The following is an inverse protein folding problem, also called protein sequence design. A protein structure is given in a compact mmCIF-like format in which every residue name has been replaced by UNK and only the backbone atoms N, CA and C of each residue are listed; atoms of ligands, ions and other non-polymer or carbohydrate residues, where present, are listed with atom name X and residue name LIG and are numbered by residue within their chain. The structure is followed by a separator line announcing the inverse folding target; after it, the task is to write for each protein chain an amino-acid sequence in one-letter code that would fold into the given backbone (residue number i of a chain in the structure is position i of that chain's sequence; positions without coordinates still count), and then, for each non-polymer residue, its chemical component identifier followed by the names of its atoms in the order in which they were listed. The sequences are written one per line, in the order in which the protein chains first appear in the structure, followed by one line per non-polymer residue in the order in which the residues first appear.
data_IF_310338219242
#
_entry.id   IF_310338219242
#
_cell.length_a   1.000
_cell.length_b   1.000
_cell.length_c   1.000
_cell.angle_alpha   90.00
_cell.angle_beta   90.00
_cell.angle_gamma   90.00
#
_symmetry.space_group_name_H-M   'P 1'
#
loop_
_entity.id
_entity.type
_entity.pdbx_description
1 polymer ?
#
# COMPACT_ATOMS: atom_id res chain seq x y z
N UNK A 1 -25.13 -11.85 0.80
CA UNK A 1 -23.99 -11.86 0.15
C UNK A 1 -23.07 -11.86 1.51
N UNK A 2 -21.78 -12.40 1.26
CA UNK A 2 -21.16 -12.59 2.57
C UNK A 2 -19.99 -11.06 2.30
N UNK A 3 -20.14 -10.63 3.66
CA UNK A 3 -19.11 -9.66 3.43
C UNK A 3 -17.81 -9.69 4.27
N UNK A 4 -16.62 -9.46 3.48
CA UNK A 4 -15.21 -9.36 4.60
C UNK A 4 -14.37 -7.80 4.33
N UNK A 5 -13.40 -7.77 5.26
CA UNK A 5 -12.70 -6.92 5.29
C UNK A 5 -10.98 -7.28 5.21
N UNK A 6 -9.87 -7.21 4.30
CA UNK A 6 -9.06 -7.45 4.38
C UNK A 6 -8.39 -6.07 5.39
N UNK A 7 -7.30 -6.38 6.46
CA UNK A 7 -7.07 -5.16 6.98
C UNK A 7 -5.84 -6.29 7.80
N UNK A 8 -4.30 -5.63 7.43
CA UNK A 8 -3.18 -5.68 8.81
C UNK A 8 -3.00 -4.31 9.38
N UNK A 9 -2.09 -4.41 10.47
CA UNK A 9 -1.75 -3.53 11.07
C UNK A 9 -0.38 -2.83 10.90
N UNK A 10 0.17 -3.47 9.47
CA UNK A 10 1.15 -3.30 8.65
C UNK A 10 0.69 -1.95 7.53
N UNK A 11 0.09 -1.68 7.41
CA UNK A 11 -0.71 -1.00 6.50
C UNK A 11 -0.10 0.60 6.40
N UNK A 12 -0.14 1.10 7.97
CA UNK A 12 0.06 3.00 7.78
C UNK A 12 1.70 2.70 7.30
N UNK A 13 1.72 3.98 7.12
CA UNK A 13 3.08 4.25 6.98
C UNK A 13 3.92 4.24 8.17
N UNK A 14 5.21 4.04 8.23
CA UNK A 14 6.16 3.93 9.27
C UNK A 14 7.20 4.63 9.30
N UNK A 15 7.74 5.85 8.90
CA UNK A 15 8.77 6.91 9.57
C UNK A 15 8.69 7.70 10.07
N UNK A 16 9.40 7.92 10.97
CA UNK A 16 9.31 9.46 12.14
C UNK A 16 9.70 10.39 11.37
N UNK A 17 8.63 11.08 11.90
CA UNK A 17 8.32 12.75 11.83
C UNK A 17 7.53 12.76 10.18
N UNK A 18 7.08 11.65 9.46
CA UNK A 18 6.70 11.36 8.75
C UNK A 18 4.55 12.14 8.09
N UNK A 19 4.29 12.59 9.51
CA UNK A 19 3.20 13.39 9.58
C UNK A 19 3.57 14.46 9.36
N UNK A 20 4.69 15.46 9.12
CA UNK A 20 5.08 16.22 9.11
C UNK A 20 5.54 16.86 7.60
N UNK A 21 5.48 15.16 6.91
CA UNK A 21 6.93 15.41 5.95
C UNK A 21 5.43 14.94 4.64
N UNK A 22 4.69 14.21 4.98
CA UNK A 22 4.10 13.95 3.53
C UNK A 22 2.49 14.33 3.98
N UNK A 23 2.22 14.82 2.91
CA UNK A 23 0.72 15.84 2.70
C UNK A 23 -0.53 15.20 3.13
N UNK A 24 -0.21 13.47 2.89
CA UNK A 24 -1.40 12.57 3.98
C UNK A 24 -1.31 12.01 5.16
N UNK A 25 -2.51 11.55 5.50
CA UNK A 25 -2.98 11.36 7.11
C UNK A 25 -2.24 9.68 6.58
N UNK A 26 -1.01 9.21 7.37
CA UNK A 26 -0.06 7.92 7.12
C UNK A 26 -0.84 6.97 8.17
N UNK A 27 -1.57 7.64 9.38
CA UNK A 27 -2.24 6.31 10.19
C UNK A 27 -3.70 6.33 9.54
N UNK A 28 -4.00 6.60 8.49
CA UNK A 28 -5.50 6.62 7.59
C UNK A 28 -6.05 5.37 8.39
N UNK A 29 -5.34 4.05 7.82
CA UNK A 29 -5.74 2.90 7.72
C UNK A 29 -5.96 2.36 8.91
N UNK A 30 -5.12 2.46 10.44
CA UNK A 30 -5.45 2.02 11.39
C UNK A 30 -6.59 3.15 12.02
N UNK A 31 -6.67 4.35 11.86
CA UNK A 31 -8.19 5.37 12.02
C UNK A 31 -8.87 4.47 11.73
N UNK A 32 -8.87 4.31 10.72
CA UNK A 32 -10.27 3.80 9.54
C UNK A 32 -10.65 2.22 10.46
N UNK A 33 -9.31 1.48 10.75
CA UNK A 33 -9.80 0.07 11.36
C UNK A 33 -10.58 0.65 12.70
N UNK A 34 -9.97 1.46 13.19
CA UNK A 34 -10.44 1.77 15.11
C UNK A 34 -11.69 2.85 15.13
N UNK A 35 -11.94 3.09 14.34
CA UNK A 35 -13.86 4.00 13.95
C UNK A 35 -14.34 2.22 13.66
N UNK A 36 -13.82 1.55 12.89
CA UNK A 36 -15.16 0.23 12.62
C UNK A 36 -14.94 -1.10 13.38
N UNK A 37 -13.74 -0.73 14.05
CA UNK A 37 -14.09 -1.85 15.82
C UNK A 37 -15.03 -0.85 16.57
N UNK A 38 -15.04 0.08 17.15
CA UNK A 38 -15.78 0.94 17.55
C UNK A 38 -17.36 0.51 17.34
N UNK A 39 -17.98 0.35 15.94
CA UNK A 39 -18.82 0.56 15.65
C UNK A 39 -18.97 -0.35 15.28
N UNK A 40 -19.04 -1.73 15.36
CA UNK A 40 -19.17 -2.61 14.68
C UNK A 40 -18.75 -3.93 15.18
N UNK A 41 -17.78 -4.36 16.33
CA UNK A 41 -17.35 -4.89 17.87
C UNK A 41 -17.27 -6.18 16.68
N UNK A 42 -17.24 -7.47 17.11
CA UNK A 42 -17.09 -8.63 17.12
C UNK A 42 -17.10 -9.24 15.65
N UNK A 43 -18.25 -8.33 15.20
CA UNK A 43 -18.75 -8.96 13.85
C UNK A 43 -17.75 -8.25 12.80
N UNK A 44 -17.06 -7.38 12.92
CA UNK A 44 -16.01 -6.76 12.63
C UNK A 44 -14.60 -8.29 12.53
N UNK A 45 -14.35 -8.68 13.79
CA UNK A 45 -13.57 -9.52 14.18
C UNK A 45 -13.81 -10.74 12.88
N UNK A 46 -15.08 -11.25 13.34
CA UNK A 46 -15.51 -12.28 12.63
C UNK A 46 -15.61 -12.32 10.87
N UNK A 47 -15.51 -11.26 10.24
CA UNK A 47 -15.52 -10.93 9.05
C UNK A 47 -14.18 -10.05 8.66
N UNK A 48 -12.67 -10.15 9.35
CA UNK A 48 -11.84 -9.52 9.08
C UNK A 48 -10.96 -11.21 8.43
N UNK A 49 -10.42 -10.56 7.04
CA UNK A 49 -9.08 -11.29 6.72
C UNK A 49 -7.97 -10.44 7.41
N UNK A 50 -6.88 -11.29 8.15
CA UNK A 50 -5.85 -10.77 7.90
C UNK A 50 -4.43 -11.29 6.95
N UNK A 51 -4.00 -9.82 7.07
CA UNK A 51 -2.92 -10.01 6.06
C UNK A 51 -1.23 -10.02 6.53
N UNK A 52 -1.02 -11.14 6.81
CA UNK A 52 0.54 -11.34 7.73
C UNK A 52 1.56 -11.30 7.17
N UNK A 53 1.67 -10.96 5.91
CA UNK A 53 2.59 -11.14 5.25
C UNK A 53 2.98 -10.07 3.75
N UNK A 54 3.83 -9.44 3.40
CA UNK A 54 4.16 -8.59 2.57
C UNK A 54 4.19 -9.14 0.98
N UNK A 55 3.48 -8.71 -0.02
CA UNK A 55 3.49 -9.55 -1.11
C UNK A 55 4.96 -9.65 -1.64
N UNK A 56 5.59 -10.48 -2.36
CA UNK A 56 7.30 -11.12 -2.98
C UNK A 56 7.48 -9.84 -4.23
N UNK A 57 8.77 -9.46 -4.47
CA UNK A 57 9.28 -9.26 -5.49
C UNK A 57 8.52 -9.75 -6.62
N UNK A 58 8.60 -10.95 -6.85
CA UNK A 58 8.22 -11.83 -8.22
C UNK A 58 6.88 -11.63 -8.08
N UNK A 59 6.17 -11.49 -7.34
CA UNK A 59 4.58 -11.42 -7.37
C UNK A 59 4.32 -9.55 -8.08
N UNK A 60 4.95 -8.43 -7.44
CA UNK A 60 5.16 -7.45 -8.16
C UNK A 60 5.77 -7.17 -9.45
N UNK A 61 6.29 -8.43 -10.07
CA UNK A 61 7.35 -8.48 -10.96
C UNK A 61 5.96 -8.60 -11.92
N UNK A 62 4.44 -9.22 -11.83
CA UNK A 62 3.32 -9.63 -12.87
C UNK A 62 3.20 -8.44 -13.21
N UNK A 63 3.02 -7.26 -12.30
CA UNK A 63 2.62 -5.90 -12.75
C UNK A 63 3.69 -4.88 -13.39
N UNK A 64 5.04 -4.93 -12.79
CA UNK A 64 5.80 -3.78 -12.90
C UNK A 64 7.22 -4.56 -13.32
N UNK A 65 7.92 -3.91 -14.16
CA UNK A 65 9.40 -4.45 -14.60
C UNK A 65 10.47 -4.42 -13.79
N UNK A 66 10.63 -5.03 -13.72
CA UNK A 66 12.82 -5.37 -13.10
C UNK A 66 13.50 -3.93 -12.96
N UNK A 67 13.37 -3.14 -13.84
CA UNK A 67 14.06 -2.28 -13.73
C UNK A 67 13.45 -1.45 -12.88
N UNK A 68 12.23 -1.12 -13.28
CA UNK A 68 11.76 -0.21 -12.04
C UNK A 68 11.60 -0.77 -10.62
N UNK A 69 11.29 -1.85 -10.36
CA UNK A 69 11.68 -2.44 -9.11
C UNK A 69 13.00 -2.24 -8.62
N UNK A 70 14.30 -2.66 -8.99
CA UNK A 70 15.00 -2.54 -8.72
C UNK A 70 15.86 -0.62 -8.73
N UNK A 71 15.22 0.16 -9.65
CA UNK A 71 15.01 1.94 -8.72
C UNK A 71 14.66 1.88 -7.81
N UNK A 72 13.77 1.17 -7.24
CA UNK A 72 13.31 1.53 -6.12
C UNK A 72 14.09 1.17 -4.49
N UNK A 73 15.36 0.83 -4.76
CA UNK A 73 16.73 0.41 -3.65
C UNK A 73 17.01 1.94 -3.56
N UNK A 74 16.71 3.20 -4.48
CA UNK A 74 17.35 4.87 -4.22
C UNK A 74 15.85 5.45 -4.16
N UNK A 75 16.93 6.21 -3.05
CA UNK A 75 16.16 7.00 -2.17
C UNK A 75 14.97 8.06 -3.08
N UNK A 76 15.40 8.89 -3.83
CA UNK A 76 15.22 9.64 -5.08
C UNK A 76 14.15 9.02 -6.05
N UNK A 77 14.33 7.69 -5.84
CA UNK A 77 13.24 7.08 -6.87
C UNK A 77 11.63 6.66 -6.19
N UNK A 78 11.84 5.87 -4.43
CA UNK A 78 10.92 6.34 -3.85
C UNK A 78 10.52 7.41 -3.48
N UNK A 79 11.01 8.77 -3.69
CA UNK A 79 10.48 10.18 -3.31
C UNK A 79 9.35 10.85 -4.25
N UNK A 80 9.74 10.38 -5.29
CA UNK A 80 8.70 10.30 -6.68
C UNK A 80 7.62 9.41 -6.15
N UNK A 81 7.74 8.28 -6.30
CA UNK A 81 6.17 7.61 -5.94
C UNK A 81 5.30 7.76 -4.65
N UNK A 82 6.47 8.70 -3.58
CA UNK A 82 5.43 9.01 -2.21
C UNK A 82 5.15 10.33 -2.45
N UNK A 83 5.11 11.32 -3.68
CA UNK A 83 4.92 12.41 -3.91
C UNK A 83 5.52 13.49 -2.95
N UNK A 84 6.71 13.03 -2.30
CA UNK A 84 7.67 14.08 -0.80
C UNK A 84 9.03 14.43 -1.71
N UNK A 85 9.38 14.98 -2.18
CA UNK A 85 10.58 15.70 -2.59
C UNK A 85 11.36 15.59 -1.24
N UNK A 86 10.93 15.89 0.05
CA UNK A 86 11.40 15.95 1.47
C UNK A 86 12.08 14.12 1.77
N UNK A 87 11.65 13.45 1.41
CA UNK A 87 12.11 12.01 1.92
C UNK A 87 13.17 11.94 1.47
N UNK A 88 13.46 12.41 0.32
CA UNK A 88 14.66 11.54 -0.76
C UNK A 88 15.71 11.89 0.37
N UNK A 89 16.12 12.83 1.05
CA UNK A 89 17.28 12.78 2.23
C UNK A 89 17.46 11.66 3.06
N UNK A 90 16.08 10.99 3.49
CA UNK A 90 16.48 9.90 4.05
C UNK A 90 17.32 8.30 3.45
N UNK A 91 17.80 7.57 4.28
CA UNK A 91 18.40 6.55 3.80
C UNK A 91 17.19 5.78 2.83
N UNK A 92 17.66 5.21 2.10
CA UNK A 92 16.71 4.08 1.49
C UNK A 92 16.55 3.09 1.84
N UNK A 93 16.81 2.09 2.70
CA UNK A 93 16.34 1.29 3.27
C UNK A 93 15.53 1.50 4.61
N UNK A 94 15.49 2.57 4.93
CA UNK A 94 14.32 3.65 5.85
C UNK A 94 13.36 4.06 5.31
N UNK A 95 13.18 4.28 3.96
CA UNK A 95 11.54 4.81 2.81
C UNK A 95 11.16 3.29 2.23
N UNK A 96 12.03 2.22 2.61
CA UNK A 96 11.87 0.74 2.18
C UNK A 96 10.73 0.11 2.90
N UNK A 97 11.61 0.56 4.40
CA UNK A 97 10.86 -0.11 5.47
C UNK A 97 9.59 0.68 5.87
N UNK A 98 9.51 2.01 5.33
CA UNK A 98 8.39 2.62 6.30
C UNK A 98 7.35 3.11 5.08
N UNK A 99 7.70 3.36 4.01
CA UNK A 99 6.58 3.77 2.92
C UNK A 99 6.46 2.46 2.27
N UNK A 100 7.57 1.31 1.43
CA UNK A 100 7.71 0.25 0.25
C UNK A 100 6.70 -0.38 0.86
N UNK A 101 7.61 -1.03 2.44
CA UNK A 101 6.66 -2.41 3.07
C UNK A 101 5.45 -2.59 3.26
N UNK A 102 4.75 -1.12 4.36
CA UNK A 102 3.36 -0.85 3.91
C UNK A 102 2.69 -0.97 2.80
N UNK A 103 3.03 -0.42 1.71
CA UNK A 103 2.58 -0.61 0.29
C UNK A 103 2.37 -2.28 0.15
N UNK A 104 3.42 -3.19 0.04
CA UNK A 104 3.62 -4.10 -0.39
C UNK A 104 2.62 -5.31 0.67
N UNK A 105 2.46 -4.68 2.02
CA UNK A 105 1.28 -4.99 2.68
C UNK A 105 -0.27 -4.81 2.01
N UNK A 106 -0.78 -4.08 1.86
CA UNK A 106 -1.39 -3.55 0.92
C UNK A 106 -1.97 -4.26 -0.41
N UNK A 107 -1.08 -3.84 -1.32
CA UNK A 107 -1.21 -5.55 -2.51
C UNK A 107 -1.47 -6.53 -1.91
N UNK A 108 -0.66 -7.31 -1.18
CA UNK A 108 -1.06 -8.38 -0.76
C UNK A 108 -2.76 -8.84 0.04
N UNK A 109 -2.98 -7.57 0.97
CA UNK A 109 -4.71 -7.22 0.68
C UNK A 109 -5.52 -7.57 -0.47
N UNK A 110 -5.12 -6.46 -0.89
CA UNK A 110 -6.07 -6.52 -2.71
C UNK A 110 -6.49 -8.03 -3.44
N UNK A 111 -4.82 -9.11 -3.20
CA UNK A 111 -4.87 -10.32 -3.85
C UNK A 111 -5.07 -11.00 -2.93
N UNK A 112 -5.35 -10.69 -1.61
CA UNK A 112 -6.13 -12.16 -0.97
C UNK A 112 -7.66 -11.75 -0.65
N UNK A 113 -8.31 -10.17 -1.29
CA UNK A 113 -9.74 -10.11 -1.01
C UNK A 113 -9.55 -10.42 -2.78
N UNK A 114 -9.50 -9.75 -3.12
CA UNK A 114 -9.59 -10.75 -4.83
C UNK A 114 -10.04 -12.05 -4.83
N UNK A 115 -8.98 -12.74 -4.44
CA UNK A 115 -9.24 -14.63 -4.67
C UNK A 115 -10.03 -14.63 -3.46
N UNK A 116 -10.47 -14.23 -2.61
CA UNK A 116 -11.62 -14.68 -1.38
C UNK A 116 -12.64 -14.10 -1.74
N UNK A 117 -12.65 -12.93 -2.47
CA UNK A 117 -14.60 -12.61 -3.43
C UNK A 117 -14.87 -13.44 -4.17
N UNK A 118 -13.73 -14.06 -5.24
CA UNK A 118 -14.39 -15.36 -6.05
C UNK A 118 -14.55 -16.69 -5.36
N UNK A 119 -13.48 -17.09 -4.66
CA UNK A 119 -13.68 -18.12 -3.99
C UNK A 119 -15.20 -18.31 -3.08
N UNK A 120 -15.40 -17.14 -2.60
CA UNK A 120 -16.91 -17.72 -1.48
C UNK A 120 -18.04 -16.25 -1.79
N UNK A 121 -17.97 -16.28 -3.24
CA UNK A 121 -19.24 -15.43 -3.68
C UNK A 121 -19.20 -13.94 -3.08
N UNK A 122 -18.34 -13.09 -2.10
CA UNK A 122 -18.27 -12.23 -1.23
C UNK A 122 -18.06 -11.00 -1.78
N UNK A 123 -18.51 -10.33 -1.25
CA UNK A 123 -18.15 -8.79 -1.47
C UNK A 123 -16.54 -8.81 -0.21
N UNK A 124 -15.70 -8.50 -0.56
CA UNK A 124 -14.19 -8.29 0.07
C UNK A 124 -13.74 -6.68 0.05
N UNK A 125 -13.38 -6.00 0.65
CA UNK A 125 -13.12 -4.69 1.00
C UNK A 125 -11.51 -5.30 1.47
N UNK A 126 -10.85 -4.07 0.77
CA UNK A 126 -9.50 -4.19 1.41
C UNK A 126 -9.06 -2.45 2.03
N UNK A 127 -8.76 -2.44 3.66
CA UNK A 127 -8.67 -0.97 3.82
C UNK A 127 -7.49 -0.24 3.43
N UNK A 128 -6.29 -1.04 2.67
CA UNK A 128 -5.27 -0.50 2.66
C UNK A 128 -4.82 0.14 1.39
N UNK A 129 -5.77 -0.71 0.08
CA UNK A 129 -5.72 -0.45 -1.34
C UNK A 129 -5.64 1.24 -1.69
N UNK A 130 -5.43 1.61 -2.94
CA UNK A 130 -6.02 2.61 -3.89
C UNK A 130 -4.38 3.47 -4.26
N UNK A 131 -3.56 2.85 -4.77
CA UNK A 131 -2.05 3.27 -5.52
C UNK A 131 -2.57 3.12 -6.96
N UNK A 132 -3.76 4.01 -7.39
CA UNK A 132 -3.85 3.75 -8.80
C UNK A 132 -3.06 4.44 -9.94
N UNK A 133 -2.01 5.34 -9.12
CA UNK A 133 -1.45 6.06 -9.96
C UNK A 133 0.48 5.11 -10.37
N UNK A 134 0.12 4.14 -9.96
CA UNK A 134 1.41 3.13 -9.91
C UNK A 134 1.20 2.56 -11.61
N UNK A 135 2.65 2.77 -12.16
CA UNK A 135 2.15 1.92 -13.49
C UNK A 135 3.61 0.92 -13.88
N UNK A 136 3.19 0.31 -15.04
CA UNK A 136 4.20 -0.65 -15.02
C UNK A 136 5.57 -0.47 -14.62
N UNK A 137 6.34 1.09 -15.25
CA UNK A 137 7.59 1.35 -14.61
C UNK A 137 8.23 3.06 -14.61
N UNK A 138 6.21 3.14 -13.71
CA UNK A 138 6.92 4.92 -13.54
C UNK A 138 5.32 5.28 -12.71
N UNK A 139 5.37 6.17 -11.99
CA UNK A 139 4.42 6.68 -11.27
C UNK A 139 4.03 7.84 -11.97
N UNK A 140 2.57 8.03 -11.98
CA UNK A 140 1.78 9.18 -13.32
C UNK A 140 2.28 10.04 -13.75
N UNK A 141 3.04 10.71 -12.73
CA UNK A 141 3.51 12.23 -12.89
C UNK A 141 4.85 12.03 -14.01
N UNK A 142 5.61 10.96 -13.80
CA UNK A 142 6.51 10.68 -14.65
C UNK A 142 5.70 10.43 -15.97
N UNK A 143 4.89 9.89 -15.99
CA UNK A 143 4.23 9.55 -17.69
C UNK A 143 3.91 10.70 -18.50
N UNK A 144 3.36 11.87 -17.85
CA UNK A 144 3.08 12.80 -18.29
C UNK A 144 4.26 13.26 -19.14
N UNK A 145 5.43 13.68 -18.13
CA UNK A 145 6.73 14.18 -18.63
C UNK A 145 7.16 13.15 -19.64
N UNK A 146 6.74 11.92 -20.00
CA UNK A 146 7.53 11.03 -21.07
C UNK A 146 6.61 11.29 -22.25
N UNK A 147 4.87 11.51 -22.03
CA UNK A 147 4.60 11.75 -23.18
C UNK A 147 4.11 13.19 -23.49
N UNK A 148 4.66 14.05 -23.17
CA UNK A 148 4.98 15.03 -23.51
C UNK A 148 6.75 15.63 -24.58
N UNK A 149 7.43 14.78 -24.55
CA UNK A 149 8.54 14.48 -24.60
C UNK A 149 8.35 13.40 -27.18
#
# INVERSE_FOLDING_TARGET
MKTLLAYSPHYDFQLPGIAALHPFDVKKYSRAWGVLIQRFGDDLARNRLQINAPVSLETLGLAHSHEYLASLNQAAAISRVVESSLVQWLPASLLQKGLLTPAKYAVAGTITAARKAIEEEAIVFNLGGGFHHAFRDCYSEDREHVLRK
#
